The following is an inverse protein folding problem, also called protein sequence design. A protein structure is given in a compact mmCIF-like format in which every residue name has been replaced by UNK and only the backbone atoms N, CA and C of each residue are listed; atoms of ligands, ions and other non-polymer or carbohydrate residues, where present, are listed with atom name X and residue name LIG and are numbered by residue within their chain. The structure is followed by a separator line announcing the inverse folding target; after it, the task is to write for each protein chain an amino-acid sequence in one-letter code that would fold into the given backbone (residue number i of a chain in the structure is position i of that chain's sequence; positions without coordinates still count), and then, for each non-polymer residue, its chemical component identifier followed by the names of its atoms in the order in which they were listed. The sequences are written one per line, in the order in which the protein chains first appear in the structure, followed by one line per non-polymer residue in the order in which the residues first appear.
data_IF_074568561049
#
_entry.id   IF_074568561049
#
_cell.length_a   1.000
_cell.length_b   1.000
_cell.length_c   1.000
_cell.angle_alpha   90.00
_cell.angle_beta   90.00
_cell.angle_gamma   90.00
#
_symmetry.space_group_name_H-M   'P 1'
#
loop_
_entity.id
_entity.type
_entity.pdbx_description
1 polymer ?
#
# COMPACT_ATOMS: atom_id res chain seq x y z
N UNK A 1 -8.32 -8.93 -16.12
CA UNK A 1 -7.77 -7.91 -15.05
C UNK A 1 -7.95 -6.48 -15.27
N UNK A 2 -8.37 -5.82 -14.91
CA UNK A 2 -8.69 -4.25 -14.95
C UNK A 2 -7.95 -3.70 -13.69
N UNK A 3 -7.58 -2.02 -14.05
CA UNK A 3 -6.80 -1.00 -12.87
C UNK A 3 -8.31 -0.61 -11.99
N UNK A 4 -8.31 -0.80 -10.69
CA UNK A 4 -8.68 -0.33 -9.72
C UNK A 4 -10.11 -1.44 -9.15
N UNK A 5 -10.09 -2.35 -10.43
CA UNK A 5 -10.87 -3.87 -10.03
C UNK A 5 -10.48 -3.94 -8.24
N UNK A 6 -10.74 -4.40 -7.70
CA UNK A 6 -11.13 -5.73 -6.54
C UNK A 6 -11.20 -7.41 -6.86
N UNK A 7 -9.86 -7.19 -6.32
CA UNK A 7 -9.88 -9.17 -6.64
C UNK A 7 -9.54 -10.31 -5.88
N UNK A 8 -9.23 -11.34 -5.21
CA UNK A 8 -8.53 -12.36 -4.87
C UNK A 8 -7.11 -12.46 -5.45
N UNK A 9 -6.55 -12.40 -3.95
CA UNK A 9 -4.36 -12.11 -4.33
C UNK A 9 -4.57 -13.33 -5.71
N UNK A 10 -5.34 -14.23 -4.48
CA UNK A 10 -4.89 -16.12 -5.54
C UNK A 10 -5.75 -16.22 -6.92
N UNK A 11 -6.44 -15.02 -7.21
CA UNK A 11 -6.46 -14.84 -8.53
C UNK A 11 -6.00 -14.27 -9.37
N UNK A 12 -4.90 -12.81 -9.28
CA UNK A 12 -4.41 -12.08 -9.42
C UNK A 12 -2.96 -12.99 -10.19
N UNK A 13 -2.45 -12.71 -11.52
CA UNK A 13 -0.90 -12.92 -12.43
C UNK A 13 0.32 -12.85 -11.24
N UNK A 14 1.13 -13.74 -11.31
CA UNK A 14 2.45 -13.38 -10.23
C UNK A 14 2.91 -11.64 -11.11
N UNK A 15 3.51 -11.24 -10.46
CA UNK A 15 4.25 -9.89 -10.54
C UNK A 15 2.96 -9.17 -10.92
N UNK A 16 1.82 -8.92 -10.56
CA UNK A 16 0.77 -7.68 -10.67
C UNK A 16 0.88 -6.93 -9.20
N UNK A 17 0.68 -5.63 -10.00
CA UNK A 17 0.77 -4.88 -9.19
C UNK A 17 -0.43 -4.29 -8.00
N UNK A 18 -0.51 -4.17 -7.12
CA UNK A 18 -1.55 -4.07 -6.24
C UNK A 18 -1.51 -3.07 -5.22
N UNK A 19 -2.72 -2.47 -4.47
CA UNK A 19 -2.86 -1.69 -3.51
C UNK A 19 -3.52 -2.00 -2.66
N UNK A 20 -4.08 -1.35 -1.58
CA UNK A 20 -4.87 -1.78 -0.61
C UNK A 20 -5.36 -3.29 0.19
N UNK A 21 -4.55 -3.51 -0.05
CA UNK A 21 -4.02 -5.08 0.17
C UNK A 21 -5.01 -5.65 1.91
N UNK A 22 -5.36 -6.87 1.99
CA UNK A 22 -5.86 -7.18 3.34
C UNK A 22 -4.99 -7.67 4.05
N UNK A 23 -4.64 -7.67 5.19
CA UNK A 23 -3.64 -8.40 6.01
C UNK A 23 -3.97 -9.99 6.27
N UNK A 24 -5.09 -9.68 6.96
CA UNK A 24 -6.26 -11.00 7.15
C UNK A 24 -7.73 -10.70 5.93
N UNK A 25 -8.33 -12.18 6.02
CA UNK A 25 -9.52 -11.68 4.86
C UNK A 25 -10.50 -11.31 5.39
N UNK A 26 -10.92 -10.59 4.75
CA UNK A 26 -12.16 -9.23 5.53
C UNK A 26 -11.59 -8.25 6.21
N UNK A 27 -10.05 -7.58 6.29
CA UNK A 27 -10.21 -6.55 6.60
C UNK A 27 -10.22 -5.01 6.39
N UNK A 28 -10.47 -5.42 5.21
CA UNK A 28 -11.06 -3.88 4.47
C UNK A 28 -9.87 -3.44 3.89
N UNK A 29 -8.54 -3.76 3.90
CA UNK A 29 -7.23 -3.49 3.23
C UNK A 29 -6.69 -2.34 4.21
N UNK A 30 -5.78 -3.07 4.87
CA UNK A 30 -4.77 -2.37 5.58
C UNK A 30 -3.38 -2.16 4.98
N UNK A 31 -3.00 -2.89 3.84
CA UNK A 31 -1.68 -2.77 3.52
C UNK A 31 -1.46 -1.61 2.11
N UNK A 32 -0.29 -1.41 2.28
CA UNK A 32 -0.20 -0.35 0.98
C UNK A 32 -0.95 0.41 0.29
N UNK A 33 -1.43 1.24 1.81
CA UNK A 33 -2.50 2.37 1.12
C UNK A 33 -2.31 4.49 1.11
N UNK A 34 -0.90 4.10 1.26
CA UNK A 34 -0.34 5.32 1.30
C UNK A 34 -0.24 5.86 -0.22
N UNK A 35 -0.25 7.33 -0.12
CA UNK A 35 0.06 7.79 -1.91
C UNK A 35 0.94 7.45 -2.51
N UNK A 36 0.91 6.79 -3.85
CA UNK A 36 2.24 5.90 -4.40
C UNK A 36 2.56 4.85 -3.85
N UNK A 37 2.09 4.47 -3.03
CA UNK A 37 2.78 2.96 -2.80
C UNK A 37 2.00 1.90 -3.16
N UNK A 38 2.67 1.12 -3.52
CA UNK A 38 1.97 -0.15 -4.02
C UNK A 38 2.54 -1.69 -3.60
N UNK A 39 1.97 -3.21 -3.33
CA UNK A 39 2.69 -4.07 -3.17
C UNK A 39 2.57 -5.14 -4.78
N UNK A 40 3.78 -5.75 -4.11
CA UNK A 40 3.74 -6.79 -5.60
C UNK A 40 3.55 -8.07 -5.36
N UNK A 41 2.27 -8.78 -6.02
CA UNK A 41 2.43 -10.16 -6.07
C UNK A 41 3.91 -10.89 -6.45
N UNK A 42 4.72 -11.89 -5.91
CA UNK A 42 5.72 -12.72 -6.15
C UNK A 42 4.95 -13.60 -6.64
N UNK A 43 4.57 -14.79 -5.88
CA UNK A 43 4.38 -15.94 -6.20
C UNK A 43 3.11 -16.57 -5.00
N UNK A 44 2.48 -17.34 -6.29
CA UNK A 44 1.07 -18.23 -5.18
C UNK A 44 1.60 -19.42 -4.88
N UNK A 45 1.24 -20.16 -3.40
CA UNK A 45 1.57 -21.43 -2.74
C UNK A 45 0.27 -21.99 -3.42
N UNK A 46 -0.33 -22.86 -4.25
CA UNK A 46 -1.77 -23.72 -4.51
C UNK A 46 -2.06 -24.89 -3.13
N UNK A 47 -0.74 -25.72 -2.87
CA UNK A 47 -1.25 -26.28 -1.79
C UNK A 47 -1.54 -25.82 -0.07
N UNK A 48 -0.70 -24.11 0.05
CA UNK A 48 -1.02 -23.50 1.37
C UNK A 48 -1.85 -22.83 1.04
N UNK A 49 -2.81 -22.24 -0.03
CA UNK A 49 -3.83 -21.40 -0.25
C UNK A 49 -3.39 -20.40 0.20
N UNK A 50 -1.50 -20.15 0.33
CA UNK A 50 -1.12 -18.74 0.79
C UNK A 50 -0.02 -18.09 -0.44
N UNK A 51 -0.39 -16.44 -0.10
CA UNK A 51 0.33 -15.74 -1.42
C UNK A 51 1.47 -14.82 -0.87
N UNK A 52 2.57 -14.89 -1.55
CA UNK A 52 3.57 -14.10 -1.28
C UNK A 52 3.75 -12.90 -1.83
N UNK A 53 3.95 -11.73 -1.14
CA UNK A 53 3.85 -10.23 -1.56
C UNK A 53 5.04 -9.61 -0.70
N UNK A 54 5.87 -8.71 -1.93
CA UNK A 54 6.39 -7.70 -1.54
C UNK A 54 5.85 -6.43 -1.09
N UNK A 55 5.99 -6.03 0.40
CA UNK A 55 5.28 -5.04 0.89
C UNK A 55 6.49 -3.22 0.06
N UNK A 56 5.74 -2.21 0.15
CA UNK A 56 6.02 -0.84 -0.13
C UNK A 56 7.73 -0.60 0.89
N UNK A 57 7.89 -1.34 2.09
CA UNK A 57 8.86 -1.31 2.79
C UNK A 57 9.99 -2.22 2.11
N UNK A 58 9.84 -3.12 1.51
CA UNK A 58 10.57 -4.11 0.42
C UNK A 58 10.63 -5.25 1.45
N UNK A 59 9.90 -5.78 2.49
CA UNK A 59 9.95 -6.86 3.16
C UNK A 59 8.77 -8.03 2.77
N UNK A 60 9.05 -9.18 2.64
CA UNK A 60 8.29 -10.23 2.15
C UNK A 60 7.20 -10.49 2.79
N UNK A 61 6.06 -10.60 2.60
CA UNK A 61 5.05 -11.05 3.56
C UNK A 61 4.50 -11.94 3.21
N UNK A 62 4.08 -13.15 3.67
CA UNK A 62 2.99 -14.16 3.37
C UNK A 62 1.70 -13.94 3.71
N UNK A 63 0.41 -14.18 2.80
CA UNK A 63 -0.97 -13.79 3.17
C UNK A 63 -1.63 -14.60 2.71
N UNK A 64 -2.81 -15.02 3.18
CA UNK A 64 -4.13 -16.39 2.54
C UNK A 64 -3.85 -15.66 0.84
N UNK A 65 -4.54 -16.32 0.13
CA UNK A 65 -4.73 -16.11 -1.36
C UNK A 65 -6.28 -15.49 -1.33
N UNK A 66 -6.69 -15.84 -0.07
CA UNK A 66 -8.04 -15.13 -0.20
C UNK A 66 -8.27 -14.07 0.04
N UNK A 67 -7.39 -13.17 0.43
CA UNK A 67 -7.35 -11.89 0.98
C UNK A 67 -7.37 -10.97 -0.21
N UNK A 68 -8.48 -9.65 -0.49
CA UNK A 68 -8.56 -8.97 -1.53
C UNK A 68 -7.59 -7.88 -1.68
N UNK A 69 -7.26 -7.53 -2.92
CA UNK A 69 -6.70 -6.68 -3.01
C UNK A 69 -6.99 -5.18 -4.46
N UNK A 70 -6.63 -4.31 -4.53
CA UNK A 70 -7.42 -3.39 -5.97
C UNK A 70 -6.22 -3.72 -6.55
N UNK A 71 -6.43 -3.61 -8.31
CA UNK A 71 -5.24 -3.86 -9.26
C UNK A 71 -4.96 -2.26 -9.21
N UNK A 72 -3.21 -2.27 -9.16
CA UNK A 72 -2.31 -1.07 -9.20
C UNK A 72 -2.27 -0.46 -8.19
N UNK A 73 -1.77 0.91 -8.34
CA UNK A 73 -0.94 1.75 -7.79
C UNK A 73 -1.91 2.90 -6.97
N UNK A 74 -1.53 3.30 -5.59
CA UNK A 74 -2.56 4.47 -4.96
C UNK A 74 -2.05 5.38 -5.70
N UNK A 75 -2.96 6.17 -6.26
CA UNK A 75 -3.17 7.69 -6.66
C UNK A 75 -2.46 8.70 -5.67
N UNK A 76 -1.88 9.84 -6.14
CA UNK A 76 -0.73 10.90 -5.72
C UNK A 76 0.08 10.24 -5.44
N UNK A 77 0.89 9.43 -5.78
CA UNK A 77 2.21 9.46 -6.15
C UNK A 77 3.23 10.96 -6.28
N UNK A 78 4.64 10.77 -5.70
CA UNK A 78 5.56 12.27 -5.84
C UNK A 78 5.38 13.36 -5.16
N UNK A 79 4.31 13.20 -3.73
CA UNK A 79 4.07 14.00 -3.75
C UNK A 79 5.34 14.76 -2.83
N UNK A 80 5.91 13.60 -2.21
CA UNK A 80 7.13 13.98 -1.61
C UNK A 80 9.17 14.30 -2.12
N UNK A 81 8.17 14.36 -3.49
CA UNK A 81 9.69 14.90 -4.49
C UNK A 81 10.14 16.59 -4.13
N UNK A 82 8.74 17.52 -4.50
CA UNK A 82 8.57 18.77 -4.00
C UNK A 82 8.94 19.14 -2.79
N UNK A 83 10.17 19.73 -2.93
CA UNK A 83 10.52 20.35 -1.39
C UNK A 83 9.71 21.62 -0.65
N UNK A 84 9.24 21.67 0.85
CA UNK A 84 8.76 22.23 1.31
C UNK A 84 9.01 23.61 1.37
N UNK A 85 10.46 23.92 1.50
CA UNK A 85 10.82 25.34 1.24
C UNK A 85 10.63 26.20 2.39
N UNK A 86 9.58 26.28 2.66
CA UNK A 86 8.94 27.44 4.33
C UNK A 86 8.39 26.83 5.24
N UNK A 87 8.74 27.11 6.51
CA UNK A 87 7.99 26.88 7.64
C UNK A 87 6.65 27.00 7.94
N UNK A 88 6.23 28.03 6.76
CA UNK A 88 4.29 28.06 6.99
C UNK A 88 4.08 26.94 6.21
N UNK A 89 4.35 26.50 5.07
CA UNK A 89 3.80 25.06 4.44
C UNK A 89 3.99 23.84 5.30
N UNK A 90 4.89 23.77 6.22
CA UNK A 90 4.78 22.61 6.95
C UNK A 90 3.90 23.19 8.10
N UNK A 91 3.98 24.35 8.64
CA UNK A 91 2.51 24.06 9.74
C UNK A 91 1.40 24.08 9.25
N UNK A 92 1.31 24.50 7.76
CA UNK A 92 -0.68 24.03 7.17
C UNK A 92 -0.48 22.55 7.36
N UNK A 93 0.83 21.81 6.66
CA UNK A 93 0.76 20.34 6.54
C UNK A 93 0.50 19.47 8.02
N UNK A 94 0.99 20.31 9.14
CA UNK A 94 0.80 19.52 10.13
C UNK A 94 -0.77 19.85 11.06
N UNK A 95 -1.04 21.07 10.68
CA UNK A 95 -2.11 22.00 11.41
C UNK A 95 -3.18 20.37 11.22
N UNK A 96 -3.59 19.87 10.14
CA UNK A 96 -4.44 19.17 9.71
C UNK A 96 -4.51 17.94 10.04
N UNK A 97 -3.40 17.69 10.90
CA UNK A 97 -2.92 16.20 11.57
C UNK A 97 -2.26 16.16 12.93
N UNK A 98 -1.82 15.05 13.85
CA UNK A 98 -1.98 15.67 14.95
C UNK A 98 -0.43 16.50 15.08
N UNK A 99 -0.41 17.72 16.47
CA UNK A 99 0.48 18.23 16.80
C UNK A 99 1.78 17.11 17.29
N UNK A 100 2.63 17.69 16.10
CA UNK A 100 3.91 17.28 16.44
C UNK A 100 4.94 17.97 15.87
N UNK A 101 4.98 19.40 15.47
CA UNK A 101 5.43 20.80 15.01
C UNK A 101 5.06 21.58 15.56
N UNK A 102 5.84 22.85 16.09
CA UNK A 102 7.76 22.62 15.36
C UNK A 102 8.22 21.59 16.23
N UNK A 103 9.29 21.38 16.09
CA UNK A 103 10.48 19.98 17.15
C UNK A 103 11.34 20.56 17.92
N UNK A 104 11.36 21.23 19.03
CA UNK A 104 12.60 21.51 20.02
C UNK A 104 13.26 20.61 20.00
N UNK A 105 14.77 20.43 19.72
CA UNK A 105 15.83 19.53 20.42
C UNK A 105 16.45 19.15 21.36
#
# INVERSE_FOLDING_TARGET
LCVGNVLPVGAMPEGTIVCALEEKAGDRGSLARASGNYATVISHNRDTNRSRVKLPSGAKKVISSANRAIVGVVAGGGRIDKPLLKAGRAYHKYKAKRNCWPRVR
#
